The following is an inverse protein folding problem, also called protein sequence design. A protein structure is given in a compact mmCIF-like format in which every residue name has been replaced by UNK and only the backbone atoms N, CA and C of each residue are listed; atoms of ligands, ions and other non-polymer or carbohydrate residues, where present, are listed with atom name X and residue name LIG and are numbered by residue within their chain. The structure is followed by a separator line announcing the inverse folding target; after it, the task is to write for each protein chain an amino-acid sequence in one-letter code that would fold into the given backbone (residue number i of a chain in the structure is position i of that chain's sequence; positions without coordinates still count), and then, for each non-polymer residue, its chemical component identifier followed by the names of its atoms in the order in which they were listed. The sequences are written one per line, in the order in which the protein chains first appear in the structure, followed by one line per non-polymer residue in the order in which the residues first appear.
data_IF_230086189451
#
_entry.id   IF_230086189451
#
_cell.length_a   1.000
_cell.length_b   1.000
_cell.length_c   1.000
_cell.angle_alpha   90.00
_cell.angle_beta   90.00
_cell.angle_gamma   90.00
#
_symmetry.space_group_name_H-M   'P 1'
#
loop_
_entity.id
_entity.type
_entity.pdbx_description
1 polymer ?
#
# COMPACT_ATOMS: atom_id res chain seq x y z
N UNK A 1 20.67 -19.92 -22.44
CA UNK A 1 19.22 -19.25 -21.82
C UNK A 1 19.73 -18.15 -21.24
N UNK A 2 18.59 -16.84 -21.46
CA UNK A 2 18.47 -15.57 -21.34
C UNK A 2 17.88 -15.88 -19.77
N UNK A 3 18.66 -14.80 -18.98
CA UNK A 3 18.26 -14.60 -17.45
C UNK A 3 17.70 -12.97 -17.31
N UNK A 4 16.47 -13.14 -16.56
CA UNK A 4 16.53 -11.55 -16.04
C UNK A 4 17.13 -11.54 -14.83
N UNK A 5 17.34 -10.47 -14.39
CA UNK A 5 17.75 -10.38 -13.10
C UNK A 5 17.19 -9.15 -12.22
N UNK A 6 16.42 -9.36 -11.26
CA UNK A 6 15.78 -8.30 -10.12
C UNK A 6 16.38 -8.03 -9.18
N UNK A 7 15.82 -7.85 -8.19
CA UNK A 7 16.14 -6.63 -7.43
C UNK A 7 17.52 -7.60 -6.35
N UNK A 8 16.87 -9.06 -6.18
CA UNK A 8 17.67 -9.87 -5.53
C UNK A 8 19.27 -10.32 -5.96
N UNK A 9 19.73 -9.86 -7.12
CA UNK A 9 20.75 -10.00 -7.89
C UNK A 9 21.96 -9.81 -7.06
N UNK A 10 23.15 -10.41 -6.96
CA UNK A 10 24.24 -10.39 -7.17
C UNK A 10 25.43 -9.14 -7.27
N UNK A 11 26.15 -7.85 -6.79
CA UNK A 11 26.03 -7.12 -6.93
C UNK A 11 26.99 -7.48 -8.23
N UNK A 12 28.26 -8.80 -8.48
CA UNK A 12 28.96 -8.81 -9.09
C UNK A 12 28.43 -9.74 -10.28
N UNK A 13 29.03 -9.76 -11.51
CA UNK A 13 28.30 -10.42 -12.91
C UNK A 13 29.78 -10.70 -13.62
N UNK A 14 29.38 -12.28 -14.13
CA UNK A 14 30.58 -12.43 -15.26
C UNK A 14 29.68 -12.61 -16.53
N UNK A 15 28.21 -12.61 -16.76
CA UNK A 15 27.33 -12.50 -17.61
C UNK A 15 27.12 -11.24 -18.83
N UNK A 16 27.30 -11.71 -19.88
CA UNK A 16 27.20 -10.54 -20.62
C UNK A 16 26.01 -9.70 -20.90
N UNK A 17 25.55 -8.47 -20.45
CA UNK A 17 24.49 -7.80 -20.11
C UNK A 17 24.40 -7.56 -21.64
N UNK A 18 23.28 -8.15 -22.13
CA UNK A 18 22.39 -7.81 -23.71
C UNK A 18 21.16 -6.58 -23.87
N UNK A 19 20.44 -6.65 -22.34
CA UNK A 19 19.91 -5.58 -22.29
C UNK A 19 19.01 -5.45 -21.23
N UNK A 20 18.47 -4.09 -21.11
CA UNK A 20 17.80 -3.86 -19.30
C UNK A 20 16.36 -3.32 -19.58
N UNK A 21 15.47 -4.17 -18.82
CA UNK A 21 14.23 -3.78 -18.46
C UNK A 21 14.19 -2.43 -17.74
N UNK A 22 12.88 -1.43 -18.16
CA UNK A 22 12.87 -0.03 -18.17
C UNK A 22 12.11 -0.22 -16.15
N UNK A 23 12.20 0.55 -15.37
CA UNK A 23 11.75 0.17 -13.88
C UNK A 23 10.76 0.55 -14.15
N UNK A 24 9.75 0.78 -14.58
CA UNK A 24 8.34 1.16 -15.20
C UNK A 24 7.77 -0.15 -15.24
N UNK A 25 8.36 -1.10 -16.07
CA UNK A 25 8.20 -2.56 -16.39
C UNK A 25 8.26 -3.39 -14.54
N UNK A 26 8.94 -3.31 -13.70
CA UNK A 26 9.30 -4.13 -13.11
C UNK A 26 8.29 -4.71 -12.24
N UNK A 27 7.06 -4.13 -12.03
CA UNK A 27 6.11 -4.24 -11.23
C UNK A 27 5.29 -6.06 -11.92
N UNK A 28 5.24 -5.49 -13.08
CA UNK A 28 4.88 -6.59 -14.59
C UNK A 28 6.02 -7.82 -14.28
N UNK A 29 6.53 -7.39 -14.21
CA UNK A 29 7.84 -8.76 -14.09
C UNK A 29 7.55 -9.48 -13.39
N UNK A 30 7.55 -9.16 -11.73
CA UNK A 30 7.74 -9.14 -10.22
C UNK A 30 6.14 -10.35 -10.16
N UNK A 31 5.17 -10.05 -10.90
CA UNK A 31 4.10 -10.87 -10.91
C UNK A 31 4.23 -11.93 -11.99
N UNK A 32 4.62 -12.36 -12.57
CA UNK A 32 5.24 -13.60 -13.37
C UNK A 32 5.01 -14.62 -13.09
N UNK A 33 3.89 -15.70 -13.40
CA UNK A 33 4.57 -16.97 -13.06
C UNK A 33 5.61 -17.96 -13.75
N UNK A 34 6.00 -19.07 -13.67
CA UNK A 34 6.50 -20.03 -14.30
C UNK A 34 5.27 -20.14 -15.66
N UNK A 35 5.79 -20.29 -16.71
CA UNK A 35 5.23 -20.79 -17.71
C UNK A 35 4.03 -19.80 -18.59
N UNK A 36 4.21 -18.63 -17.98
CA UNK A 36 4.18 -17.18 -18.76
C UNK A 36 5.18 -16.86 -20.06
N UNK A 37 4.58 -16.31 -21.19
CA UNK A 37 5.41 -16.10 -22.15
C UNK A 37 5.79 -14.52 -22.18
N UNK A 38 7.07 -14.60 -22.24
CA UNK A 38 7.35 -12.53 -21.80
C UNK A 38 8.00 -12.47 -23.54
N UNK A 39 7.53 -11.49 -23.88
CA UNK A 39 8.11 -10.49 -24.80
C UNK A 39 8.52 -9.40 -24.88
N UNK A 40 9.62 -8.97 -25.46
CA UNK A 40 10.64 -7.63 -25.40
C UNK A 40 10.40 -6.57 -26.44
N UNK A 41 10.35 -5.29 -26.57
CA UNK A 41 10.38 -4.32 -27.23
C UNK A 41 11.26 -3.50 -26.89
N UNK A 42 12.11 -2.88 -27.77
CA UNK A 42 13.26 -2.05 -27.44
C UNK A 42 12.28 -0.49 -27.39
N UNK A 43 12.73 0.36 -27.08
CA UNK A 43 12.60 1.57 -26.19
C UNK A 43 13.59 2.07 -26.09
N UNK A 44 13.33 3.70 -26.25
CA UNK A 44 13.89 4.99 -25.74
C UNK A 44 14.41 5.14 -24.83
N UNK A 45 15.40 5.86 -24.78
CA UNK A 45 15.44 6.40 -23.30
C UNK A 45 14.18 7.65 -23.07
N UNK A 46 13.64 8.54 -23.92
CA UNK A 46 12.65 9.12 -23.38
C UNK A 46 11.39 8.56 -23.33
N UNK A 47 11.18 7.48 -24.34
CA UNK A 47 9.85 6.70 -23.56
C UNK A 47 10.22 6.03 -22.28
N UNK A 48 11.13 5.46 -21.56
CA UNK A 48 11.78 5.22 -20.88
C UNK A 48 10.91 6.14 -19.26
N UNK A 49 11.52 7.04 -19.87
CA UNK A 49 11.33 8.05 -18.83
C UNK A 49 9.79 8.56 -18.51
N UNK A 50 9.10 8.64 -19.84
CA UNK A 50 7.71 8.92 -19.83
C UNK A 50 6.60 7.71 -19.34
N UNK A 51 7.18 6.53 -19.72
CA UNK A 51 6.53 5.55 -18.75
C UNK A 51 6.40 5.74 -17.42
N UNK A 52 8.10 6.14 -16.86
CA UNK A 52 8.07 6.14 -15.64
C UNK A 52 7.30 7.29 -14.66
N UNK A 53 7.65 8.52 -15.46
CA UNK A 53 6.46 9.42 -14.80
C UNK A 53 5.37 9.34 -14.94
N UNK A 54 4.36 8.43 -16.11
CA UNK A 54 3.25 8.09 -16.04
C UNK A 54 3.02 7.22 -14.82
N UNK A 55 3.59 5.97 -14.90
CA UNK A 55 3.30 5.08 -13.35
C UNK A 55 3.86 6.04 -12.01
N UNK A 56 4.40 7.01 -11.81
CA UNK A 56 4.34 8.22 -10.87
C UNK A 56 3.24 8.82 -10.65
N UNK A 57 2.76 9.28 -11.82
CA UNK A 57 1.57 10.26 -11.98
C UNK A 57 0.37 9.06 -10.93
N UNK A 58 -0.16 8.26 -11.89
CA UNK A 58 -1.19 6.73 -11.01
C UNK A 58 -0.77 6.68 -9.81
N UNK A 59 0.29 6.46 -9.17
CA UNK A 59 0.92 6.12 -7.93
C UNK A 59 0.67 7.40 -6.86
N UNK A 60 0.44 8.68 -7.43
CA UNK A 60 0.82 10.08 -6.57
C UNK A 60 -1.09 10.53 -6.53
N UNK A 61 -1.84 9.93 -7.69
CA UNK A 61 -3.44 10.07 -7.87
C UNK A 61 -4.15 9.05 -6.93
N UNK A 62 -3.93 8.23 -6.31
CA UNK A 62 -3.77 7.22 -5.20
C UNK A 62 -3.58 7.69 -4.18
N UNK A 63 -2.38 8.43 -3.89
CA UNK A 63 -2.61 9.24 -2.67
C UNK A 63 -3.41 9.88 -2.14
N UNK A 64 -3.96 11.13 -2.96
CA UNK A 64 -5.03 11.91 -2.89
C UNK A 64 -6.35 11.27 -2.84
N UNK A 65 -6.70 10.05 -2.73
CA UNK A 65 -8.07 9.20 -2.83
C UNK A 65 -7.59 9.37 -1.28
N UNK A 66 -8.95 10.22 -0.83
CA UNK A 66 -9.16 10.12 0.51
C UNK A 66 -9.44 8.50 1.31
N UNK A 67 -8.19 8.50 2.40
CA UNK A 67 -8.69 7.12 2.60
C UNK A 67 -10.10 7.35 3.00
N UNK A 68 -11.52 6.38 3.18
CA UNK A 68 -12.50 6.51 3.91
C UNK A 68 -12.05 6.17 5.58
N UNK A 69 -12.09 6.97 6.49
CA UNK A 69 -11.67 6.83 7.71
C UNK A 69 -13.03 6.74 7.74
N UNK A 70 -13.19 5.62 8.82
CA UNK A 70 -15.36 5.88 9.36
C UNK A 70 -14.64 7.23 10.16
N UNK A 71 -16.22 8.32 9.99
CA UNK A 71 -16.24 9.70 11.60
C UNK A 71 -16.55 9.10 12.60
N UNK A 72 -16.27 8.56 13.77
CA UNK A 72 -17.72 7.98 14.87
C UNK A 72 -17.83 9.86 15.73
N UNK A 73 -19.14 9.67 15.66
CA UNK A 73 -19.63 10.81 16.82
C UNK A 73 -20.37 10.19 18.05
N UNK A 74 -20.29 10.77 19.08
CA UNK A 74 -21.10 10.29 20.57
C UNK A 74 -21.62 11.56 20.76
N UNK A 75 -22.84 12.27 21.10
CA UNK A 75 -23.10 13.20 21.29
C UNK A 75 -23.16 14.57 20.29
N UNK A 76 -22.72 14.05 18.70
CA UNK A 76 -22.55 15.00 18.25
C UNK A 76 -20.50 15.47 18.17
N UNK A 77 -20.38 15.16 19.06
CA UNK A 77 -18.81 15.66 19.16
C UNK A 77 -18.01 14.41 18.44
N UNK A 78 -16.93 14.65 17.88
CA UNK A 78 -16.21 14.13 17.04
C UNK A 78 -14.95 13.16 18.13
N UNK A 79 -14.74 12.29 18.21
CA UNK A 79 -14.09 11.30 19.05
C UNK A 79 -13.01 10.71 17.86
N UNK A 80 -12.10 11.25 18.34
CA UNK A 80 -10.08 10.96 17.90
C UNK A 80 -10.22 9.21 18.74
N UNK A 81 -9.87 8.40 18.29
CA UNK A 81 -9.47 7.03 18.65
C UNK A 81 -8.00 6.79 18.51
N UNK A 82 -7.37 7.01 19.55
CA UNK A 82 -6.21 6.83 19.83
C UNK A 82 -5.90 5.58 20.65
N UNK A 83 -4.44 4.97 20.29
CA UNK A 83 -3.86 3.61 20.99
C UNK A 83 -3.73 4.18 22.87
N UNK A 84 -3.46 3.76 23.36
CA UNK A 84 -2.49 3.54 24.48
C UNK A 84 -1.14 4.77 24.51
N UNK A 85 -0.72 4.14 23.19
CA UNK A 85 0.21 5.09 23.10
C UNK A 85 -0.01 6.63 22.41
N UNK A 86 -0.94 6.87 22.24
CA UNK A 86 -1.40 8.02 21.62
C UNK A 86 -1.37 7.88 19.70
N UNK A 87 -1.20 6.81 19.43
CA UNK A 87 -1.50 6.71 17.81
C UNK A 87 -2.90 6.34 17.42
N UNK A 88 -3.10 7.17 16.24
CA UNK A 88 -4.43 6.61 15.80
C UNK A 88 -5.04 5.69 15.52
N UNK A 89 -5.92 4.66 16.34
CA UNK A 89 -6.29 3.31 15.48
C UNK A 89 -7.92 3.48 14.70
N UNK A 90 -6.58 2.85 13.23
CA UNK A 90 -8.35 3.20 12.02
C UNK A 90 -8.66 1.67 12.02
N UNK A 91 -10.14 1.46 12.84
CA UNK A 91 -10.97 0.10 13.13
C UNK A 91 -11.14 0.10 11.46
N UNK A 92 -10.34 -0.60 10.80
CA UNK A 92 -10.88 -1.46 9.53
C UNK A 92 -12.40 -2.69 9.91
N UNK A 93 -12.96 -2.25 8.82
CA UNK A 93 -13.87 -2.96 8.65
C UNK A 93 -13.90 -4.56 9.06
N UNK A 94 -14.07 -5.04 10.17
CA UNK A 94 -14.41 -6.23 10.69
C UNK A 94 -16.42 -6.08 11.08
N UNK A 95 -16.93 -6.85 9.75
CA UNK A 95 -18.21 -6.91 9.95
C UNK A 95 -18.78 -8.02 11.61
N UNK A 96 -19.18 -6.99 12.04
CA UNK A 96 -19.80 -7.56 13.18
C UNK A 96 -19.00 -7.87 14.56
N UNK A 97 -18.09 -6.96 14.59
CA UNK A 97 -16.88 -7.43 16.02
C UNK A 97 -17.67 -6.33 16.69
N UNK A 98 -17.41 -7.02 18.12
CA UNK A 98 -17.70 -6.10 19.65
C UNK A 98 -16.07 -5.48 20.20
N UNK A 99 -16.17 -4.14 20.08
CA UNK A 99 -15.21 -3.55 20.92
C UNK A 99 -15.45 -3.12 21.90
N UNK A 100 -14.50 -3.51 23.05
CA UNK A 100 -14.99 -2.83 24.81
C UNK A 100 -13.94 -1.56 24.37
N UNK A 101 -14.05 -0.40 24.50
CA UNK A 101 -13.25 0.57 24.80
C UNK A 101 -13.24 1.22 26.48
N UNK A 102 -12.48 1.27 27.24
CA UNK A 102 -11.95 2.25 28.46
C UNK A 102 -11.85 3.29 27.77
N UNK A 103 -12.65 4.02 28.55
CA UNK A 103 -12.24 5.46 28.53
C UNK A 103 -12.16 6.24 30.16
N UNK A 104 -10.82 6.73 29.84
CA UNK A 104 -10.85 7.03 31.50
C UNK A 104 -11.31 8.80 31.28
N UNK A 105 -12.49 8.80 32.47
CA UNK A 105 -12.89 10.52 31.89
C UNK A 105 -13.07 10.96 33.28
N UNK A 106 -12.12 12.55 33.33
CA UNK A 106 -12.07 12.75 35.28
C UNK A 106 -11.34 11.47 36.16
N UNK A 107 -10.73 11.00 35.66
CA UNK A 107 -9.76 9.71 36.68
C UNK A 107 -10.95 8.50 36.97
N UNK A 108 -12.14 8.38 36.01
CA UNK A 108 -12.70 7.07 36.17
C UNK A 108 -13.02 6.93 35.17
N UNK A 109 -12.26 5.15 35.21
CA UNK A 109 -12.07 4.72 33.98
C UNK A 109 -13.69 3.97 33.50
N UNK A 110 -14.28 4.25 32.57
CA UNK A 110 -15.56 3.51 31.97
C UNK A 110 -15.24 2.60 31.00
N UNK A 111 -15.99 1.42 31.16
CA UNK A 111 -15.83 0.95 29.60
C UNK A 111 -17.23 0.84 28.75
N UNK A 112 -17.23 0.89 27.69
CA UNK A 112 -18.17 1.12 26.77
C UNK A 112 -18.12 0.36 25.24
N UNK A 113 -19.41 -0.59 25.40
CA UNK A 113 -19.16 -1.96 24.47
C UNK A 113 -20.05 -1.33 23.15
N UNK A 114 -18.78 -1.65 22.31
CA UNK A 114 -19.02 -0.27 20.98
C UNK A 114 -19.77 -1.67 19.67
N UNK A 115 -20.88 -1.88 19.28
CA UNK A 115 -21.05 -3.00 18.02
C UNK A 115 -21.11 -2.01 17.29
N UNK A 116 -20.17 -2.10 15.93
CA UNK A 116 -20.49 -1.54 14.61
C UNK A 116 -20.88 -2.58 13.83
N UNK A 117 -22.13 -1.89 13.06
CA UNK A 117 -22.77 -2.52 12.36
C UNK A 117 -22.80 -1.68 10.93
N UNK A 118 -22.74 -2.51 10.00
CA UNK A 118 -22.73 -1.89 8.35
C UNK A 118 -24.28 -1.75 7.38
#
# INVERSE_FOLDING_TARGET
EPIILLSDRGTTGGYTKIASVISADWSRLAQLVPGCTVKFQEVSLEQAYQFKQEEENILNSLREIPLNVPEYKIDGKKIEILSSTGESINLEKQENTKYILEVEVNKVNQEFEIEMRT
#
